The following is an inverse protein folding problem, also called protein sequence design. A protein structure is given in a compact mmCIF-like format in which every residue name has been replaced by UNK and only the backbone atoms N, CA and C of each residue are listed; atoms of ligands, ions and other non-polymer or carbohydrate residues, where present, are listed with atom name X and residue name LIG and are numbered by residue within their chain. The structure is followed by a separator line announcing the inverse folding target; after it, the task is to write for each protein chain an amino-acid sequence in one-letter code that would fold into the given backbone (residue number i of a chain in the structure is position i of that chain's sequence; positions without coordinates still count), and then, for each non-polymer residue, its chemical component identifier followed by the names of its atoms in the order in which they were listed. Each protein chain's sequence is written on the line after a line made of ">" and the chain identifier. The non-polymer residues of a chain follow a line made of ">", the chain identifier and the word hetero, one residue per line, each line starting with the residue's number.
data_IF_789316180155
#
_entry.id   IF_789316180155
#
_cell.length_a   1.000
_cell.length_b   1.000
_cell.length_c   1.000
_cell.angle_alpha   90.00
_cell.angle_beta   90.00
_cell.angle_gamma   90.00
#
_symmetry.space_group_name_H-M   'P 1'
#
loop_
_entity.id
_entity.type
_entity.pdbx_description
1 polymer ?
#
# COMPACT_ATOMS: atom_id res chain seq x y z
N UNK A 1 -4.09 -17.53 12.78
CA UNK A 1 -3.63 -16.58 12.10
C UNK A 1 -4.36 -16.00 11.51
N UNK A 2 -4.72 -14.22 11.82
CA UNK A 2 -5.79 -13.64 11.25
C UNK A 2 -5.15 -12.69 10.02
N UNK A 3 -5.65 -13.07 9.13
CA UNK A 3 -5.14 -12.02 8.22
C UNK A 3 -6.58 -10.47 8.14
N UNK A 4 -5.92 -9.21 8.07
CA UNK A 4 -6.83 -8.13 7.97
C UNK A 4 -6.43 -8.31 6.58
N UNK A 5 -8.16 -7.47 6.03
CA UNK A 5 -8.27 -6.78 4.59
C UNK A 5 -8.11 -5.04 4.92
N UNK A 6 -7.36 -4.61 4.17
CA UNK A 6 -7.39 -3.68 3.89
C UNK A 6 -7.18 -2.90 2.62
N UNK A 7 -6.28 -1.88 2.18
CA UNK A 7 -6.59 -0.62 0.57
C UNK A 7 -5.22 -0.69 1.22
N UNK A 8 -4.49 -0.36 -0.74
CA UNK A 8 -3.78 0.15 -1.03
C UNK A 8 -3.69 0.76 -1.92
N UNK A 9 -3.04 2.06 -2.52
CA UNK A 9 -2.99 2.62 -3.13
C UNK A 9 -1.64 2.65 -4.20
N UNK A 10 -1.98 2.07 -5.72
CA UNK A 10 -0.67 1.69 -6.35
C UNK A 10 -0.43 2.47 -7.25
N UNK A 11 0.45 2.92 -7.89
CA UNK A 11 0.54 3.27 -9.40
C UNK A 11 0.28 2.36 -10.81
N UNK A 12 -0.77 2.49 -11.95
CA UNK A 12 -0.86 1.66 -12.79
C UNK A 12 0.19 2.02 -13.91
N UNK A 13 0.58 1.19 -14.72
CA UNK A 13 1.48 1.23 -15.65
C UNK A 13 0.47 1.16 -17.19
N UNK A 14 1.35 1.46 -18.26
CA UNK A 14 0.70 1.08 -19.21
C UNK A 14 -0.01 0.08 -19.98
N UNK A 15 1.20 -0.93 -19.63
CA UNK A 15 1.37 -2.43 -19.63
C UNK A 15 -0.13 -2.88 -18.59
N UNK A 16 -0.66 -2.36 -17.81
CA UNK A 16 -1.38 -3.13 -17.31
C UNK A 16 -0.98 -3.42 -15.81
N UNK A 17 0.17 -3.46 -15.22
CA UNK A 17 0.85 -3.92 -14.40
C UNK A 17 0.63 -3.13 -13.26
N UNK A 18 1.09 -2.96 -12.09
CA UNK A 18 1.06 -2.01 -10.73
C UNK A 18 2.17 -2.03 -10.55
N UNK A 19 2.71 -1.04 -9.71
CA UNK A 19 3.94 -0.79 -8.85
C UNK A 19 3.53 0.56 -7.51
N UNK A 20 4.45 0.42 -6.83
CA UNK A 20 4.92 1.08 -5.59
C UNK A 20 4.39 2.69 -6.09
N UNK A 21 4.13 3.09 -5.03
CA UNK A 21 4.31 5.36 -5.21
C UNK A 21 5.10 5.88 -5.32
N UNK A 22 5.76 5.37 -3.74
CA UNK A 22 7.34 6.33 -3.93
C UNK A 22 8.47 5.13 -4.09
N UNK A 23 8.68 4.41 -3.39
CA UNK A 23 9.60 3.19 -2.81
C UNK A 23 9.77 2.23 -3.60
N UNK A 24 10.83 1.94 -4.63
CA UNK A 24 11.09 1.08 -5.18
C UNK A 24 10.52 1.26 -6.71
N UNK A 25 10.77 2.06 -6.90
CA UNK A 25 9.32 2.30 -8.01
C UNK A 25 9.48 1.48 -9.29
N UNK A 26 10.42 0.65 -9.37
CA UNK A 26 10.24 -0.18 -10.40
C UNK A 26 10.29 -1.44 -10.70
N UNK A 27 9.67 -2.24 -9.16
CA UNK A 27 9.16 -3.24 -8.35
C UNK A 27 7.59 -3.49 -9.42
N UNK A 28 7.29 -4.54 -9.78
CA UNK A 28 6.33 -4.87 -10.31
C UNK A 28 5.22 -5.85 -8.85
N UNK A 29 4.22 -5.17 -8.91
CA UNK A 29 3.48 -5.87 -7.31
C UNK A 29 2.85 -7.03 -8.26
N UNK A 30 2.96 -8.13 -7.70
CA UNK A 30 2.13 -9.51 -8.39
C UNK A 30 0.73 -9.19 -7.41
N UNK A 31 -0.23 -9.93 -8.40
CA UNK A 31 -1.85 -9.72 -8.00
C UNK A 31 -1.56 -11.48 -7.36
N UNK A 32 -2.18 -11.34 -6.15
CA UNK A 32 -2.26 -12.71 -5.69
C UNK A 32 -1.41 -13.61 -4.67
N UNK A 33 0.15 -12.97 -4.86
CA UNK A 33 0.82 -13.62 -4.02
C UNK A 33 1.26 -12.65 -3.04
N UNK A 34 2.18 -13.02 -1.42
CA UNK A 34 2.64 -12.72 -0.39
C UNK A 34 3.59 -12.18 -0.85
N UNK A 35 4.15 -10.30 -0.50
CA UNK A 35 5.15 -9.70 -0.68
C UNK A 35 5.60 -9.37 0.61
N UNK A 36 6.90 -9.13 0.89
CA UNK A 36 7.51 -8.81 1.96
C UNK A 36 8.22 -7.63 2.16
N UNK A 37 7.72 -6.82 3.20
CA UNK A 37 8.52 -5.78 3.19
C UNK A 37 9.76 -5.52 3.15
N UNK A 38 10.20 -4.74 1.82
CA UNK A 38 11.49 -4.11 2.11
C UNK A 38 12.42 -3.08 2.98
N UNK A 39 13.18 -2.82 3.43
CA UNK A 39 13.58 -2.02 3.96
C UNK A 39 14.52 -1.03 3.32
N UNK A 40 14.23 0.26 2.67
CA UNK A 40 14.73 1.41 2.00
C UNK A 40 15.19 2.44 2.77
N UNK A 41 16.45 3.20 2.64
CA UNK A 41 16.14 4.26 2.79
C UNK A 41 15.57 5.43 1.64
N UNK A 42 15.24 6.24 2.24
CA UNK A 42 14.51 7.38 1.63
C UNK A 42 15.21 8.74 1.91
N UNK A 43 15.06 9.59 0.50
CA UNK A 43 15.71 10.61 0.89
C UNK A 43 15.55 11.74 1.84
N UNK A 44 15.64 12.19 3.32
CA UNK A 44 15.19 13.30 3.86
C UNK A 44 14.57 12.35 4.51
N UNK A 45 14.28 11.23 5.12
CA UNK A 45 13.34 10.57 5.70
C UNK A 45 13.93 9.05 6.20
N UNK A 46 13.58 8.67 7.70
CA UNK A 46 14.26 7.23 7.96
C UNK A 46 13.66 6.29 6.77
N UNK A 47 13.97 5.26 7.14
CA UNK A 47 13.75 3.61 6.72
C UNK A 47 12.51 3.62 6.98
N UNK A 48 11.90 3.05 6.01
CA UNK A 48 10.32 2.47 5.88
C UNK A 48 10.80 0.95 5.75
N UNK A 49 10.25 0.38 6.69
CA UNK A 49 10.51 -1.06 6.68
C UNK A 49 9.27 -1.89 6.52
N UNK A 50 7.77 -0.78 6.38
CA UNK A 50 6.89 -1.98 6.53
C UNK A 50 5.46 -1.03 4.84
N UNK A 51 4.88 -1.82 4.65
CA UNK A 51 3.94 -1.12 3.79
C UNK A 51 2.82 -0.69 4.46
N UNK A 52 2.53 0.51 3.74
CA UNK A 52 1.57 1.53 4.32
C UNK A 52 -0.23 0.60 3.85
N UNK A 53 -0.78 0.64 4.71
CA UNK A 53 -1.62 0.10 4.15
C UNK A 53 -3.22 0.87 4.72
N UNK A 54 -4.12 1.40 4.36
CA UNK A 54 -5.25 2.38 4.78
C UNK A 54 -6.26 1.46 5.23
N UNK A 55 -7.39 1.38 5.87
CA UNK A 55 -8.40 0.67 6.58
C UNK A 55 -9.43 1.61 5.62
N UNK A 56 -9.58 2.03 4.83
CA UNK A 56 -10.92 2.59 4.03
C UNK A 56 -10.11 2.73 2.23
N UNK A 57 -10.20 2.80 1.42
CA UNK A 57 -9.45 3.38 -0.46
C UNK A 57 -9.86 4.58 -0.19
N UNK A 58 -9.86 5.41 0.60
CA UNK A 58 -9.13 6.96 0.67
C UNK A 58 -7.87 7.46 1.25
N UNK A 59 -7.29 8.02 0.51
CA UNK A 59 -6.13 9.01 1.04
C UNK A 59 -6.29 10.45 0.54
N UNK A 60 -7.01 11.44 1.19
CA UNK A 60 -7.07 12.32 0.55
C UNK A 60 -5.87 13.48 -0.19
N UNK A 61 -4.75 12.51 0.30
CA UNK A 61 -3.39 14.00 0.63
C UNK A 61 -3.12 13.33 -0.62
N UNK A 62 -3.15 11.99 -1.38
CA UNK A 62 -2.60 11.36 -2.42
C UNK A 62 -3.17 11.50 -3.96
N UNK A 63 -2.46 11.91 -4.63
CA UNK A 63 -3.33 12.17 -6.03
C UNK A 63 -3.99 10.63 -6.32
N UNK A 64 -5.06 10.78 -7.03
CA UNK A 64 -5.16 9.15 -7.96
C UNK A 64 -4.96 9.36 -9.38
N UNK A 65 -4.40 10.58 -9.94
CA UNK A 65 -3.77 9.90 -11.01
C UNK A 65 -2.85 9.18 -11.45
N UNK A 66 -3.11 8.77 -12.57
CA UNK A 66 -2.57 7.42 -12.94
C UNK A 66 -2.45 6.11 -11.51
N UNK A 67 -2.99 6.15 -11.02
CA UNK A 67 -3.08 4.96 -9.67
C UNK A 67 -4.34 4.68 -9.47
N UNK A 68 -4.53 3.50 -8.82
CA UNK A 68 -5.89 3.38 -8.38
C UNK A 68 -5.97 2.15 -7.03
N UNK A 69 -6.59 1.81 -6.05
CA UNK A 69 -6.75 1.49 -5.24
C UNK A 69 -7.02 -0.12 -4.88
N UNK A 70 -6.32 -0.54 -4.45
CA UNK A 70 -6.57 -2.61 -4.25
C UNK A 70 -6.70 -2.87 -3.21
N UNK A 71 -7.38 -4.07 -3.39
CA UNK A 71 -7.70 -4.63 -1.99
C UNK A 71 -6.29 -5.46 -1.54
N UNK A 72 -6.18 -5.61 -0.44
CA UNK A 72 -5.20 -6.26 0.10
C UNK A 72 -5.51 -7.14 1.45
N UNK A 73 -5.06 -8.15 1.63
CA UNK A 73 -4.98 -9.17 2.87
C UNK A 73 -3.28 -8.88 3.64
N UNK A 74 -3.01 -8.48 5.00
CA UNK A 74 -2.06 -8.09 5.50
C UNK A 74 -1.71 -9.06 7.06
N UNK A 75 -0.47 -9.49 6.54
CA UNK A 75 0.15 -10.73 8.11
C UNK A 75 0.92 -9.67 9.13
N UNK A 76 1.14 -9.62 10.11
CA UNK A 76 2.41 -8.87 10.82
C UNK A 76 1.97 -7.22 10.85
N UNK A 77 0.86 -6.71 11.09
CA UNK A 77 0.75 -5.37 11.06
C UNK A 77 0.49 -4.63 12.17
N UNK A 78 0.61 -3.61 12.21
CA UNK A 78 0.49 -2.54 13.63
C UNK A 78 -0.79 -1.62 13.21
N UNK A 79 -1.34 -1.22 14.05
CA UNK A 79 -2.16 0.03 13.79
C UNK A 79 -1.41 1.48 13.49
N UNK A 80 -1.71 2.26 12.42
CA UNK A 80 -0.66 3.68 12.75
C UNK A 80 -2.01 4.77 12.47
N UNK A 81 -1.95 5.38 13.32
CA UNK A 81 -3.21 6.47 13.43
C UNK A 81 -2.36 8.21 12.65
N UNK A 82 -2.95 8.40 12.12
CA UNK A 82 -2.56 9.55 10.57
C UNK A 82 -3.96 10.80 11.05
N UNK A 83 -3.17 11.87 10.70
CA UNK A 83 -4.52 12.98 10.60
C UNK A 83 -5.59 12.51 9.50
N UNK A 84 -6.65 12.92 10.02
CA UNK A 84 -7.95 12.86 9.32
C UNK A 84 -8.08 13.47 8.01
N UNK A 85 -7.35 14.63 7.45
CA UNK A 85 -6.44 15.08 6.17
C UNK A 85 -5.90 13.61 5.48
N UNK A 86 -5.27 12.45 6.21
CA UNK A 86 -4.63 11.58 5.55
C UNK A 86 -5.04 10.45 5.47
N UNK A 87 -6.76 10.30 5.62
CA UNK A 87 -7.23 8.74 5.57
C UNK A 87 -7.21 8.42 7.22
N UNK A 88 -7.03 9.06 7.91
CA UNK A 88 -7.51 8.67 9.97
C UNK A 88 -6.32 7.38 9.85
N UNK A 89 -7.17 6.19 9.93
CA UNK A 89 -5.67 4.91 10.76
C UNK A 89 -5.72 3.94 9.39
N UNK A 90 -4.14 4.46 9.31
CA UNK A 90 -3.70 3.28 8.42
C UNK A 90 -2.96 2.10 9.23
N UNK A 91 -2.77 1.18 8.47
CA UNK A 91 -1.43 0.25 8.87
C UNK A 91 -0.31 0.01 8.28
N UNK A 92 0.68 -0.28 9.52
CA UNK A 92 2.33 -0.68 8.62
C UNK A 92 1.97 -1.94 8.99
N UNK A 93 1.93 -2.59 7.65
CA UNK A 93 1.99 -4.65 7.33
C UNK A 93 3.50 -5.22 6.99
N UNK A 94 3.85 -5.93 7.25
CA UNK A 94 5.24 -6.92 7.04
C UNK A 94 5.02 -7.12 5.94
N UNK A 95 4.00 -7.98 5.44
CA UNK A 95 3.67 -8.65 4.39
C UNK A 95 2.12 -8.22 4.49
N UNK A 96 1.87 -8.50 2.82
CA UNK A 96 0.64 -8.14 1.99
C UNK A 96 0.48 -9.13 0.73
N UNK A 97 -0.87 -9.54 0.75
CA UNK A 97 -1.00 -9.77 -0.80
C UNK A 97 -2.31 -9.27 -1.24
N UNK A 98 -1.34 -9.08 -2.84
CA UNK A 98 -2.79 -8.02 -3.14
C UNK A 98 -4.19 -9.16 -3.97
N UNK A 99 -5.05 -8.60 -3.68
CA UNK A 99 -6.48 -9.57 -4.21
C UNK A 99 -7.06 -8.49 -5.20
N UNK A 100 -7.22 -8.06 -5.57
CA UNK A 100 -8.35 -7.57 -6.52
C UNK A 100 -8.18 -5.69 -6.44
N UNK A 101 -8.18 -4.75 -7.61
CA UNK A 101 -8.60 -3.56 -7.76
C UNK A 101 -10.20 -3.59 -6.99
N UNK A 102 -9.94 -2.18 -6.67
CA UNK A 102 -11.35 -1.88 -6.47
C UNK A 102 -11.66 -0.84 -7.16
N UNK A 103 -13.25 -1.06 -7.55
CA UNK A 103 -13.90 -0.19 -8.46
C UNK A 103 -14.63 0.50 -7.58
N UNK A 104 -14.36 2.30 -7.82
CA UNK A 104 -14.71 3.45 -7.54
C UNK A 104 -15.53 4.01 -7.91
#
# INVERSE_FOLDING_TARGET
>A
MNNLKAYKLFRELKDGSIAPLFINKKLRIPIGEWMQAECHPTKGFTIRPFWHCTSLPIAPHLSMKGRSWYEIEMENFTNFQRPTQQGGLWFLAERIKVIKKVLI
#
